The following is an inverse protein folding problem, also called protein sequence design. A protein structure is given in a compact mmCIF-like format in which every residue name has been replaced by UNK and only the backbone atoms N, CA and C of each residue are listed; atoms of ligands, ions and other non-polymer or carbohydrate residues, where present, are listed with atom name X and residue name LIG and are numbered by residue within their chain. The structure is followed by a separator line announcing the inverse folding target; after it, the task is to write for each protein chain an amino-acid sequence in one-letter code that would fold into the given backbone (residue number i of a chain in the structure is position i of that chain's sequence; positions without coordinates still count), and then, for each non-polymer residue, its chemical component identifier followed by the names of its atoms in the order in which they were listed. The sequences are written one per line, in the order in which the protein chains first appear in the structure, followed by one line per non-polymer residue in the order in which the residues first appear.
data_IF_862820413585
#
_entry.id   IF_862820413585
#
_cell.length_a   1.000
_cell.length_b   1.000
_cell.length_c   1.000
_cell.angle_alpha   90.00
_cell.angle_beta   90.00
_cell.angle_gamma   90.00
#
_symmetry.space_group_name_H-M   'P 1'
#
loop_
_entity.id
_entity.type
_entity.pdbx_description
1 polymer ?
#
# COMPACT_ATOMS: atom_id res chain seq x y z
N UNK A 1 40.34 4.76 45.85
CA UNK A 1 38.71 4.86 45.51
C UNK A 1 38.47 5.22 44.27
N UNK A 2 38.58 4.58 42.81
CA UNK A 2 37.51 3.65 42.45
C UNK A 2 36.43 4.37 42.04
N UNK A 3 36.36 4.77 41.02
CA UNK A 3 34.90 5.09 39.76
C UNK A 3 35.13 4.73 38.58
N UNK A 4 34.86 3.08 38.46
CA UNK A 4 34.86 2.87 36.98
C UNK A 4 33.03 2.70 36.90
N UNK A 5 32.83 2.74 35.71
CA UNK A 5 31.54 2.56 35.22
C UNK A 5 30.46 3.47 35.51
N UNK A 6 30.06 4.01 34.42
CA UNK A 6 29.12 2.90 33.13
C UNK A 6 28.82 3.75 32.09
N UNK A 7 29.21 3.92 30.83
CA UNK A 7 28.89 4.21 29.50
C UNK A 7 27.38 2.99 29.33
N UNK A 8 26.22 3.61 29.40
CA UNK A 8 25.04 2.94 29.46
C UNK A 8 25.07 3.26 27.78
N UNK A 9 25.35 2.20 27.41
CA UNK A 9 25.45 1.57 25.93
C UNK A 9 23.73 1.21 26.14
N UNK A 10 23.02 2.30 25.91
CA UNK A 10 21.32 1.38 25.57
C UNK A 10 21.65 0.77 24.25
N UNK A 11 21.61 -0.34 24.22
CA UNK A 11 21.28 -1.34 23.21
C UNK A 11 19.87 -1.45 23.06
N UNK A 12 19.21 -0.45 22.52
CA UNK A 12 18.03 -0.37 21.85
C UNK A 12 17.77 -0.98 20.64
N UNK A 13 17.71 -2.58 20.84
CA UNK A 13 16.99 -3.36 19.84
C UNK A 13 16.58 -2.77 18.92
N UNK A 14 17.21 -1.98 17.28
CA UNK A 14 15.80 -1.75 16.09
C UNK A 14 15.06 -2.86 15.66
N UNK A 15 13.86 -3.22 16.20
CA UNK A 15 12.97 -3.97 16.31
C UNK A 15 12.66 -2.92 15.09
N UNK A 16 12.36 -3.34 13.81
CA UNK A 16 11.74 -2.81 12.30
C UNK A 16 9.91 -3.40 13.20
N UNK A 17 9.67 -2.75 13.91
CA UNK A 17 8.14 -2.82 13.75
C UNK A 17 7.65 -2.02 13.11
N UNK A 18 7.00 -2.73 12.17
CA UNK A 18 6.36 -1.90 10.77
C UNK A 18 5.17 -0.89 11.75
N UNK A 19 5.66 -0.07 11.84
CA UNK A 19 4.40 0.91 12.05
C UNK A 19 3.30 0.88 11.47
N UNK A 20 2.48 0.71 12.25
CA UNK A 20 0.48 0.25 12.53
C UNK A 20 0.26 1.09 11.68
N UNK A 21 -0.30 1.27 10.46
CA UNK A 21 -0.89 2.11 9.36
C UNK A 21 -2.32 2.79 10.52
N UNK A 22 -3.02 3.74 10.19
CA UNK A 22 -3.90 3.74 11.08
C UNK A 22 -4.99 4.69 10.40
N UNK A 23 -6.52 4.74 10.76
CA UNK A 23 -7.07 5.65 10.13
C UNK A 23 -7.01 6.86 10.47
N UNK A 24 -7.29 8.28 10.02
CA UNK A 24 -7.37 9.45 10.38
C UNK A 24 -5.81 9.83 10.27
N UNK A 25 -4.73 9.33 10.12
CA UNK A 25 -3.51 9.58 10.53
C UNK A 25 -2.91 11.33 10.77
N UNK A 26 -3.80 12.02 9.65
CA UNK A 26 -3.32 13.47 9.91
C UNK A 26 -4.04 13.96 10.31
N UNK A 27 -5.19 13.67 10.84
CA UNK A 27 -6.36 14.46 11.71
C UNK A 27 -5.60 15.62 12.57
N UNK A 28 -4.54 15.68 13.21
CA UNK A 28 -3.99 16.29 13.91
C UNK A 28 -3.05 17.18 12.73
N UNK A 29 -1.89 16.77 12.13
CA UNK A 29 -1.17 17.53 11.26
C UNK A 29 -1.64 18.27 10.30
N UNK A 30 -2.63 17.72 9.21
CA UNK A 30 -3.39 18.28 8.14
C UNK A 30 -4.45 17.35 8.30
N UNK A 31 -5.59 18.39 8.48
CA UNK A 31 -6.46 17.39 9.06
C UNK A 31 -7.65 17.85 7.40
N UNK A 32 -7.49 18.62 6.41
CA UNK A 32 -8.10 18.85 5.61
C UNK A 32 -7.59 17.10 4.27
N UNK A 33 -6.34 16.34 4.86
CA UNK A 33 -5.65 16.48 3.66
C UNK A 33 -6.44 15.00 2.94
N UNK A 34 -7.50 14.29 3.86
CA UNK A 34 -8.44 13.14 2.89
C UNK A 34 -9.33 14.00 2.26
N UNK A 35 -9.94 14.83 2.55
CA UNK A 35 -10.43 16.02 1.94
C UNK A 35 -10.30 16.74 1.14
N UNK A 36 -9.27 17.46 0.70
CA UNK A 36 -8.37 17.75 -0.73
C UNK A 36 -7.90 16.75 -1.75
N UNK A 37 -7.27 15.46 -1.12
CA UNK A 37 -7.34 14.53 -2.24
C UNK A 37 -8.77 14.12 -2.83
N UNK A 38 -9.64 13.82 -2.49
CA UNK A 38 -11.22 13.38 -2.91
C UNK A 38 -11.87 14.21 -3.86
N UNK A 39 -11.45 15.64 -3.37
CA UNK A 39 -12.17 16.95 -4.14
C UNK A 39 -11.26 17.24 -5.42
N UNK A 40 -9.82 16.85 -5.03
CA UNK A 40 -9.32 16.69 -6.96
C UNK A 40 -9.45 15.64 -7.71
N UNK A 41 -9.79 13.92 -6.94
CA UNK A 41 -9.96 13.34 -7.18
C UNK A 41 -10.83 13.46 -8.06
N UNK A 42 -12.29 13.55 -7.15
CA UNK A 42 -13.62 13.58 -8.01
C UNK A 42 -13.85 14.43 -9.24
N UNK A 43 -13.23 15.53 -8.75
CA UNK A 43 -12.85 16.60 -10.41
C UNK A 43 -12.43 16.36 -11.30
N UNK A 44 -11.47 15.36 -11.16
CA UNK A 44 -10.61 14.74 -12.21
C UNK A 44 -11.44 13.70 -12.95
N UNK A 45 -12.26 12.94 -11.99
CA UNK A 45 -12.77 11.66 -12.64
C UNK A 45 -13.53 12.43 -13.64
N UNK A 46 -14.37 13.53 -13.43
CA UNK A 46 -15.60 13.85 -13.99
C UNK A 46 -15.29 14.51 -15.56
N UNK A 47 -14.03 14.56 -15.55
CA UNK A 47 -12.62 14.74 -17.25
C UNK A 47 -12.78 13.75 -17.83
N UNK A 48 -12.23 12.70 -17.16
CA UNK A 48 -11.91 11.37 -17.49
C UNK A 48 -12.20 9.73 -16.30
N UNK A 49 -13.88 10.01 -17.44
CA UNK A 49 -14.17 9.15 -16.10
C UNK A 49 -14.32 7.40 -16.79
N UNK A 50 -13.73 7.36 -17.66
CA UNK A 50 -13.62 6.26 -18.17
C UNK A 50 -11.51 5.87 -17.75
N UNK A 51 -10.90 6.17 -17.99
CA UNK A 51 -9.71 5.63 -17.79
C UNK A 51 -9.23 6.56 -16.29
N UNK A 52 -9.26 7.50 -16.21
CA UNK A 52 -8.51 8.12 -14.57
C UNK A 52 -8.68 7.08 -13.25
N UNK A 53 -10.05 6.33 -13.28
CA UNK A 53 -10.30 5.31 -12.34
C UNK A 53 -9.34 4.22 -12.28
N UNK A 54 -9.38 3.75 -13.49
CA UNK A 54 -8.71 2.57 -13.72
C UNK A 54 -7.03 2.55 -13.57
N UNK A 55 -6.77 3.98 -13.69
CA UNK A 55 -4.82 4.47 -13.82
C UNK A 55 -4.67 4.72 -12.39
N UNK A 56 -5.22 5.35 -11.45
CA UNK A 56 -5.53 5.35 -9.95
C UNK A 56 -5.36 3.76 -9.57
N UNK A 57 -6.21 3.37 -9.52
CA UNK A 57 -6.01 1.96 -9.04
C UNK A 57 -5.48 1.09 -9.44
N UNK A 58 -4.89 1.43 -10.35
CA UNK A 58 -3.29 0.20 -11.44
C UNK A 58 -2.53 0.83 -10.69
N UNK A 59 -2.09 2.11 -10.34
CA UNK A 59 -1.29 2.40 -9.63
C UNK A 59 -0.77 2.13 -8.27
N UNK A 60 -1.81 2.37 -7.67
CA UNK A 60 -2.24 1.76 -6.12
C UNK A 60 -1.64 0.63 -6.14
N UNK A 61 -2.36 -0.75 -6.86
CA UNK A 61 -1.98 -2.00 -7.19
C UNK A 61 -0.61 -2.07 -7.32
N UNK A 62 0.50 -1.37 -8.33
CA UNK A 62 1.61 -1.53 -8.90
C UNK A 62 2.65 -1.23 -7.58
N UNK A 63 2.14 -0.08 -6.93
CA UNK A 63 2.73 0.10 -5.57
C UNK A 63 2.91 -0.84 -4.61
N UNK A 64 1.83 -1.49 -4.37
CA UNK A 64 1.67 -2.12 -2.76
C UNK A 64 0.44 -3.28 -3.47
N UNK A 65 1.09 -4.59 -3.49
CA UNK A 65 -0.21 -5.80 -3.47
C UNK A 65 -0.69 -5.57 -1.94
N UNK A 66 -1.71 -4.92 -1.50
CA UNK A 66 -1.84 -5.25 -0.62
C UNK A 66 -3.56 -5.39 -0.49
N UNK A 67 -4.29 -6.00 0.54
CA UNK A 67 -5.45 -6.88 1.43
C UNK A 67 -7.06 -5.62 1.06
N UNK A 68 -7.96 -5.77 0.30
CA UNK A 68 -8.91 -5.25 0.45
C UNK A 68 -10.20 -5.46 0.55
N UNK A 69 -11.18 -4.75 1.47
CA UNK A 69 -11.99 -5.24 2.22
C UNK A 69 -12.89 -3.93 2.17
N UNK A 70 -14.31 -4.44 1.95
CA UNK A 70 -15.25 -3.62 1.19
C UNK A 70 -16.07 -2.33 2.06
N UNK A 71 -16.91 -1.87 1.47
CA UNK A 71 -17.91 -0.54 1.49
C UNK A 71 -16.84 0.70 2.07
N UNK A 72 -16.83 1.70 1.58
CA UNK A 72 -16.39 3.15 1.64
C UNK A 72 -15.29 3.16 2.96
N UNK A 73 -13.96 2.71 2.77
CA UNK A 73 -13.34 2.51 4.42
C UNK A 73 -12.42 3.56 4.63
N UNK A 74 -12.18 3.41 5.80
CA UNK A 74 -10.97 4.37 6.32
C UNK A 74 -9.35 3.89 5.62
N UNK A 75 -9.33 4.87 4.93
CA UNK A 75 -7.65 4.40 4.62
C UNK A 75 -6.81 4.43 5.41
N UNK A 76 -6.19 3.49 5.57
CA UNK A 76 -5.15 3.42 6.99
C UNK A 76 -3.75 4.11 6.26
N UNK A 77 -3.61 5.57 7.09
CA UNK A 77 -2.61 6.38 6.70
C UNK A 77 -1.08 6.11 7.29
N UNK A 78 0.03 6.65 7.40
CA UNK A 78 1.37 7.03 7.80
C UNK A 78 2.10 6.15 7.18
N UNK A 79 2.16 5.30 5.68
CA UNK A 79 2.50 5.14 4.51
C UNK A 79 3.86 5.75 4.71
N UNK A 80 5.32 5.84 4.53
CA UNK A 80 6.19 6.52 4.22
C UNK A 80 6.99 6.28 2.51
N UNK A 81 7.21 7.26 1.60
CA UNK A 81 7.62 6.72 0.70
C UNK A 81 8.84 6.33 0.44
N UNK A 82 9.47 5.32 -0.23
CA UNK A 82 10.21 4.55 -0.03
C UNK A 82 11.51 5.46 -0.72
N UNK A 83 12.55 5.22 -0.58
CA UNK A 83 13.81 5.74 -1.37
C UNK A 83 14.25 5.42 -2.57
N UNK A 84 14.11 4.10 -3.00
CA UNK A 84 14.64 3.33 -3.99
C UNK A 84 13.67 2.67 -4.84
N UNK A 85 13.49 2.53 -6.17
CA UNK A 85 12.52 2.46 -7.10
C UNK A 85 13.34 0.86 -8.33
N UNK A 86 13.59 -0.18 -8.30
CA UNK A 86 13.99 -1.35 -8.94
C UNK A 86 12.97 -1.81 -9.94
N UNK A 87 13.44 -1.54 -11.06
CA UNK A 87 12.54 -2.16 -12.32
C UNK A 87 12.75 -3.49 -12.25
N UNK A 88 13.67 -4.24 -11.75
CA UNK A 88 13.81 -5.81 -11.33
C UNK A 88 13.23 -6.17 -10.50
N UNK A 89 12.82 -5.78 -9.71
CA UNK A 89 11.72 -5.71 -8.06
C UNK A 89 10.32 -6.18 -8.70
N UNK A 90 9.96 -4.69 -9.93
CA UNK A 90 8.64 -4.86 -10.39
C UNK A 90 7.99 -5.87 -11.31
N UNK A 91 9.44 -6.09 -12.05
CA UNK A 91 9.18 -7.63 -12.77
C UNK A 91 9.14 -9.17 -12.11
N UNK A 92 9.43 -9.41 -10.99
CA UNK A 92 9.68 -10.41 -10.06
C UNK A 92 8.31 -10.29 -8.91
N UNK A 93 7.92 -9.19 -8.72
CA UNK A 93 6.87 -9.38 -7.72
C UNK A 93 5.43 -9.09 -9.03
N UNK A 94 5.25 -8.20 -9.84
CA UNK A 94 4.22 -8.53 -10.94
C UNK A 94 3.66 -9.19 -11.88
N UNK A 95 2.84 -9.94 -11.25
CA UNK A 95 1.76 -10.81 -12.51
C UNK A 95 1.90 -10.55 -13.96
N UNK A 96 2.52 -11.70 -15.05
CA UNK A 96 2.17 -11.24 -16.26
C UNK A 96 0.37 -11.70 -16.32
N UNK A 97 0.19 -10.48 -17.73
CA UNK A 97 -1.29 -10.85 -18.15
C UNK A 97 -1.48 -12.34 -18.46
N UNK A 98 -0.86 -13.20 -18.87
CA UNK A 98 -0.52 -14.36 -19.87
C UNK A 98 -0.36 -15.56 -18.60
N UNK A 99 -0.26 -15.23 -17.15
CA UNK A 99 -0.07 -16.06 -15.95
C UNK A 99 -1.32 -16.84 -15.95
N UNK A 100 -1.38 -18.25 -15.94
CA UNK A 100 -2.11 -19.21 -15.12
C UNK A 100 -2.89 -18.88 -13.95
N UNK A 101 -4.03 -19.71 -13.46
CA UNK A 101 -4.27 -18.98 -12.24
C UNK A 101 -4.13 -19.86 -11.11
N UNK A 102 -2.99 -20.99 -11.34
CA UNK A 102 -1.77 -21.63 -10.44
C UNK A 102 -0.52 -20.86 -9.74
N UNK A 103 -0.38 -19.54 -11.01
CA UNK A 103 1.15 -19.06 -10.57
C UNK A 103 0.46 -17.97 -10.03
N UNK A 104 -0.93 -17.52 -10.36
CA UNK A 104 -1.61 -15.42 -9.90
C UNK A 104 -2.05 -16.26 -8.39
N UNK A 105 -2.45 -17.20 -8.24
CA UNK A 105 -2.58 -17.72 -6.66
C UNK A 105 -1.50 -18.03 -5.76
N UNK A 106 -0.19 -18.32 -6.40
CA UNK A 106 0.84 -18.67 -5.56
C UNK A 106 1.42 -17.18 -5.33
N UNK A 107 1.26 -16.07 -6.53
CA UNK A 107 1.60 -14.61 -6.28
C UNK A 107 0.98 -14.41 -5.16
N UNK A 108 -0.53 -14.17 -5.14
CA UNK A 108 -1.15 -14.04 -4.08
C UNK A 108 -1.47 -14.05 -2.85
N UNK A 109 -1.16 -15.45 -2.63
CA UNK A 109 -0.71 -16.13 -1.41
C UNK A 109 0.82 -16.02 -1.06
N UNK A 110 1.82 -15.33 -1.77
CA UNK A 110 3.13 -14.86 -1.03
C UNK A 110 2.78 -13.46 -0.23
N UNK A 111 1.71 -12.73 -0.81
CA UNK A 111 1.45 -11.62 -0.36
C UNK A 111 0.19 -11.93 0.66
N UNK A 112 -0.38 -12.60 1.13
CA UNK A 112 -1.01 -12.50 2.31
C UNK A 112 -2.55 -12.59 1.78
N UNK A 113 -2.45 -12.61 0.44
CA UNK A 113 -4.20 -12.62 -0.21
C UNK A 113 -4.97 -13.77 -0.78
N UNK A 114 -5.98 -14.43 -0.38
CA UNK A 114 -6.51 -15.13 -0.79
C UNK A 114 -6.93 -15.40 -2.05
N UNK A 115 -7.92 -16.38 -2.52
CA UNK A 115 -8.51 -16.95 -3.79
C UNK A 115 -9.86 -15.80 -3.91
N UNK A 116 -10.16 -15.33 -2.97
CA UNK A 116 -11.43 -14.33 -2.77
C UNK A 116 -10.88 -12.86 -3.65
N UNK A 117 -10.12 -12.75 -2.66
CA UNK A 117 -9.14 -11.33 -3.18
C UNK A 117 -8.57 -11.23 -4.34
N UNK A 118 -7.63 -12.44 -4.86
CA UNK A 118 -7.44 -12.83 -6.31
C UNK A 118 -8.59 -12.47 -7.32
N UNK A 119 -9.62 -12.84 -6.89
CA UNK A 119 -11.18 -12.30 -7.94
C UNK A 119 -11.38 -11.59 -8.22
N UNK A 120 -11.51 -10.78 -6.53
CA UNK A 120 -12.25 -8.90 -6.16
C UNK A 120 -11.21 -8.29 -7.09
N UNK A 121 -9.92 -8.50 -6.86
CA UNK A 121 -8.97 -7.62 -7.51
C UNK A 121 -9.02 -7.55 -9.14
N UNK A 122 -8.96 -9.20 -9.35
CA UNK A 122 -9.17 -8.99 -11.07
C UNK A 122 -10.28 -8.20 -11.56
N UNK A 123 -11.19 -8.24 -11.16
CA UNK A 123 -12.79 -7.68 -11.49
C UNK A 123 -12.42 -6.18 -11.47
N UNK A 124 -11.42 -5.73 -10.87
CA UNK A 124 -11.00 -4.37 -10.95
C UNK A 124 -10.22 -3.88 -12.52
N UNK A 125 -10.09 -4.31 -13.18
CA UNK A 125 -9.62 -4.51 -14.51
C UNK A 125 -10.88 -4.21 -15.43
N UNK A 126 -11.88 -4.42 -15.18
CA UNK A 126 -13.16 -4.32 -16.53
C UNK A 126 -13.77 -2.78 -15.99
N UNK A 127 -13.26 -1.99 -15.98
CA UNK A 127 -13.41 -0.34 -15.23
C UNK A 127 -12.28 0.37 -16.55
#
# INVERSE_FOLDING_TARGET
MAVVAAMLVVAGGGGCDGAVLKAHFYRRSCPAAEAVVRDIVVARVATDPAALPAKLLRLFFHDCFVRFGRDLWDVQLGRRDGVVSRASEALANLPSPSNNFSTLEANFGSKGLDIKDLVILSEGSGI
#
